data_IF_676530989165
#
_entry.id   IF_676530989165
#
_cell.length_a   1.000
_cell.length_b   1.000
_cell.length_c   1.000
_cell.angle_alpha   90.00
_cell.angle_beta   90.00
_cell.angle_gamma   90.00
#
_symmetry.space_group_name_H-M   'P 1'
#
loop_
_entity.id
_entity.type
_entity.pdbx_description
1 polymer ?
#
# COMPACT_ATOMS: atom_id res chain seq x y z
N UNK A 1 -3.89 -11.88 -7.92
CA UNK A 1 -3.23 -11.93 -6.55
C UNK A 1 -4.13 -11.80 -5.27
N UNK A 2 -4.35 -12.89 -4.71
CA UNK A 2 -4.80 -12.70 -3.55
C UNK A 2 -3.96 -12.28 -2.50
N UNK A 3 -3.81 -11.11 -1.55
CA UNK A 3 -3.19 -11.02 -0.69
C UNK A 3 -3.61 -11.41 0.87
N UNK A 4 -2.92 -12.75 0.81
CA UNK A 4 -3.14 -13.52 2.22
C UNK A 4 -2.88 -12.46 3.59
N UNK A 5 -3.90 -12.06 4.11
CA UNK A 5 -3.96 -11.08 5.32
C UNK A 5 -3.76 -12.00 6.49
N UNK A 6 -2.32 -12.27 7.33
CA UNK A 6 -2.45 -12.85 8.18
C UNK A 6 -2.63 -12.11 9.57
N UNK A 7 -2.70 -12.87 10.26
CA UNK A 7 -3.33 -12.00 11.63
C UNK A 7 -2.14 -12.35 12.95
N UNK A 8 -1.79 -11.49 13.81
CA UNK A 8 -1.38 -11.91 15.22
C UNK A 8 -2.04 -12.56 15.86
N UNK A 9 -1.37 -13.76 16.91
CA UNK A 9 -2.12 -14.70 17.18
C UNK A 9 -2.30 -13.95 18.96
N UNK A 10 -1.72 -12.99 19.14
CA UNK A 10 -2.03 -12.29 20.22
C UNK A 10 -2.80 -10.86 20.39
N UNK A 11 -2.69 -10.36 19.51
CA UNK A 11 -3.27 -8.99 19.18
C UNK A 11 -4.47 -9.09 18.46
N UNK A 12 -4.50 -9.89 17.26
CA UNK A 12 -5.63 -10.24 16.60
C UNK A 12 -5.57 -8.64 15.45
N UNK A 13 -4.57 -8.04 15.18
CA UNK A 13 -4.03 -7.13 14.49
C UNK A 13 -3.80 -7.81 13.09
N UNK A 14 -4.00 -7.42 12.17
CA UNK A 14 -3.19 -7.75 10.62
C UNK A 14 -1.42 -7.10 10.81
N UNK A 15 -1.51 -8.48 10.44
CA UNK A 15 0.39 -8.46 9.91
C UNK A 15 0.51 -7.90 8.06
N UNK A 16 1.15 -7.27 7.71
CA UNK A 16 1.15 -6.94 6.64
C UNK A 16 2.50 -7.59 5.96
N UNK A 17 2.03 -8.66 4.99
CA UNK A 17 3.58 -9.05 4.14
C UNK A 17 4.84 -8.62 3.96
N UNK A 18 5.07 -7.37 4.34
CA UNK A 18 6.41 -6.58 4.57
C UNK A 18 7.00 -6.72 5.58
N UNK A 19 6.29 -6.76 6.85
CA UNK A 19 6.79 -6.88 8.14
C UNK A 19 6.85 -8.70 8.57
N UNK A 20 6.16 -9.54 7.91
CA UNK A 20 6.96 -10.90 7.78
C UNK A 20 8.26 -11.30 7.46
N UNK A 21 8.58 -10.35 5.79
CA UNK A 21 9.55 -10.57 4.82
C UNK A 21 10.79 -9.41 5.66
N UNK A 22 10.63 -8.45 6.29
CA UNK A 22 11.24 -7.64 6.83
C UNK A 22 11.69 -8.01 8.31
N UNK A 23 11.52 -9.57 8.84
CA UNK A 23 11.55 -9.78 10.02
C UNK A 23 11.16 -9.37 11.23
N UNK A 24 9.98 -8.55 11.13
CA UNK A 24 9.31 -7.70 12.13
C UNK A 24 8.42 -8.16 12.73
N UNK A 25 7.76 -9.43 12.29
CA UNK A 25 7.30 -9.98 12.67
C UNK A 25 7.52 -11.93 13.12
N UNK A 26 7.13 -12.39 13.57
CA UNK A 26 8.12 -13.74 13.19
C UNK A 26 6.77 -14.81 13.96
N UNK A 27 7.20 -15.86 13.42
CA UNK A 27 6.18 -17.46 13.30
C UNK A 27 7.23 -18.33 14.73
N UNK A 28 6.82 -18.09 15.91
CA UNK A 28 6.93 -18.61 16.77
C UNK A 28 6.27 -20.26 17.34
N UNK A 29 6.73 -21.50 17.59
CA UNK A 29 5.97 -22.50 17.84
C UNK A 29 4.63 -22.67 16.74
N UNK A 30 4.61 -22.19 15.61
CA UNK A 30 3.25 -22.08 14.93
C UNK A 30 2.70 -21.29 15.01
N UNK A 31 2.50 -19.92 15.86
CA UNK A 31 1.87 -18.95 15.90
C UNK A 31 2.52 -17.67 15.59
N UNK A 32 1.86 -16.95 14.78
CA UNK A 32 2.39 -15.49 14.33
C UNK A 32 2.58 -14.25 15.24
N UNK A 33 3.70 -13.84 15.43
CA UNK A 33 3.60 -12.52 16.77
C UNK A 33 4.18 -11.05 15.74
N UNK A 34 3.46 -9.92 16.23
CA UNK A 34 3.52 -9.36 15.69
C UNK A 34 4.76 -8.21 16.44
N UNK A 35 5.51 -7.25 15.59
CA UNK A 35 6.79 -6.38 16.85
C UNK A 35 6.10 -5.84 17.43
N UNK A 36 4.60 -5.91 17.80
CA UNK A 36 4.53 -4.99 18.90
C UNK A 36 4.39 -5.93 20.29
N UNK A 37 3.63 -6.69 20.03
CA UNK A 37 3.53 -7.74 20.80
C UNK A 37 4.29 -8.44 21.42
N UNK A 38 5.71 -8.44 20.19
CA UNK A 38 7.16 -9.04 20.86
C UNK A 38 7.44 -8.27 21.73
N UNK A 39 7.90 -6.76 21.44
CA UNK A 39 8.22 -5.94 22.30
C UNK A 39 8.13 -5.83 23.85
N UNK A 40 6.40 -6.10 23.94
CA UNK A 40 5.28 -6.30 25.02
C UNK A 40 5.84 -7.00 25.60
N UNK A 41 6.15 -8.28 24.95
CA UNK A 41 6.80 -9.47 25.83
C UNK A 41 8.23 -9.57 26.44
N UNK A 42 8.90 -8.61 25.98
CA UNK A 42 10.53 -8.58 27.07
C UNK A 42 11.44 -9.04 26.51
N UNK A 43 11.05 -9.60 25.20
CA UNK A 43 12.21 -10.24 24.64
C UNK A 43 13.13 -9.44 23.84
N UNK A 44 14.33 -8.97 23.98
CA UNK A 44 15.12 -7.85 23.38
C UNK A 44 15.80 -8.75 21.66
N UNK A 45 15.66 -8.18 20.84
CA UNK A 45 16.11 -8.61 19.88
C UNK A 45 17.35 -7.56 19.21
N UNK A 46 18.31 -7.95 19.39
CA UNK A 46 19.57 -6.45 18.99
C UNK A 46 19.19 -6.58 17.50
N UNK A 47 18.81 -5.32 17.66
CA UNK A 47 18.51 -3.97 16.30
C UNK A 47 20.44 -4.04 15.55
N UNK A 48 20.46 -4.05 14.36
CA UNK A 48 21.18 -3.00 13.86
C UNK A 48 20.92 -1.85 13.14
N UNK A 49 22.05 -0.81 14.45
CA UNK A 49 22.28 0.28 13.90
C UNK A 49 21.53 1.40 13.09
N UNK A 50 20.70 2.02 13.42
CA UNK A 50 20.45 3.33 12.37
C UNK A 50 20.46 4.41 13.33
N UNK A 51 21.65 5.44 12.18
CA UNK A 51 22.08 6.82 12.88
C UNK A 51 20.85 8.02 14.03
N UNK A 52 21.74 8.76 14.69
CA UNK A 52 20.22 9.75 14.97
C UNK A 52 19.91 10.85 14.68
N UNK A 53 18.92 10.90 14.61
CA UNK A 53 17.77 12.35 14.41
C UNK A 53 18.10 13.30 15.64
N UNK A 54 19.22 14.32 15.58
CA UNK A 54 18.85 15.22 16.23
C UNK A 54 17.52 16.27 16.72
N UNK A 55 16.90 16.01 17.66
CA UNK A 55 16.12 16.83 18.24
C UNK A 55 16.31 18.12 19.21
N UNK A 56 15.96 19.28 18.25
CA UNK A 56 16.23 20.82 19.04
C UNK A 56 15.51 20.97 20.16
N UNK A 57 16.83 21.83 20.93
CA UNK A 57 16.44 23.01 22.20
C UNK A 57 16.33 23.25 23.37
N UNK A 58 16.20 23.93 24.02
CA UNK A 58 17.27 25.27 23.98
C UNK A 58 17.85 26.08 24.62
N UNK A 59 18.49 27.01 24.29
CA UNK A 59 19.34 28.25 25.17
C UNK A 59 20.29 28.19 25.85
N UNK A 60 21.14 28.64 25.58
CA UNK A 60 22.04 30.37 26.58
C UNK A 60 23.41 30.39 26.24
N UNK A 61 24.52 31.05 25.92
CA UNK A 61 25.24 31.98 26.16
C UNK A 61 26.31 31.49 26.96
N UNK A 62 27.42 31.91 25.93
CA UNK A 62 28.65 32.20 26.36
C UNK A 62 29.74 31.74 25.86
N UNK A 63 30.85 32.98 25.06
CA UNK A 63 32.09 32.54 24.56
C UNK A 63 33.16 33.78 25.26
N UNK A 64 34.42 33.88 25.17
CA UNK A 64 35.18 32.44 23.91
C UNK A 64 36.42 32.13 24.74
N UNK A 65 37.19 31.48 24.20
CA UNK A 65 38.55 30.99 24.04
C UNK A 65 39.40 30.43 23.05
N UNK A 66 40.16 30.92 21.82
CA UNK A 66 41.47 30.73 21.22
C UNK A 66 41.51 29.30 20.63
N UNK A 67 41.87 29.65 19.35
CA UNK A 67 42.67 28.95 18.16
C UNK A 67 44.34 28.45 19.09
N UNK A 68 45.01 27.55 18.18
CA UNK A 68 45.04 26.76 16.64
C UNK A 68 44.90 26.33 15.91
N UNK A 69 44.51 25.98 14.77
CA UNK A 69 45.24 25.37 13.36
C UNK A 69 45.80 24.66 13.45
N UNK A 70 45.48 23.34 12.39
CA UNK A 70 46.60 22.74 11.93
C UNK A 70 45.48 21.74 10.56
N UNK A 71 45.99 22.37 9.43
CA UNK A 71 45.46 21.62 8.04
C UNK A 71 45.45 20.52 8.03
N UNK A 72 44.47 19.30 6.90
CA UNK A 72 45.24 18.71 6.11
C UNK A 72 43.75 18.42 5.06
N UNK A 73 43.73 18.39 4.32
CA UNK A 73 43.12 17.97 3.09
C UNK A 73 42.33 16.63 2.88
N UNK A 74 41.11 16.81 2.43
CA UNK A 74 40.35 15.33 2.86
C UNK A 74 40.96 13.95 1.83
N UNK A 75 41.16 12.79 2.59
CA UNK A 75 41.16 11.95 2.20
C UNK A 75 39.85 10.90 1.20
N UNK A 76 40.06 11.04 -0.17
CA UNK A 76 38.84 10.31 -0.59
C UNK A 76 38.85 8.77 -0.44
N UNK A 77 37.73 8.57 0.08
CA UNK A 77 37.36 7.19 0.25
C UNK A 77 36.02 6.75 -0.70
N UNK A 78 36.95 5.90 -1.72
CA UNK A 78 36.43 5.16 -2.83
C UNK A 78 35.81 3.85 -2.27
N UNK A 79 34.44 3.99 -2.38
CA UNK A 79 33.08 3.00 -2.24
C UNK A 79 33.18 2.03 -2.96
N UNK A 80 33.58 1.29 -2.59
CA UNK A 80 33.96 -0.40 -3.42
C UNK A 80 32.04 -0.71 -3.35
N UNK A 81 31.92 -0.81 -4.84
CA UNK A 81 30.42 -1.66 -4.75
C UNK A 81 30.27 -2.61 -4.24
N UNK A 82 29.24 -2.85 -3.91
CA UNK A 82 28.59 -4.64 -2.95
C UNK A 82 28.20 -5.36 -4.24
N UNK A 83 29.21 -6.65 -4.02
CA UNK A 83 29.05 -7.64 -5.00
C UNK A 83 27.62 -8.65 -4.63
N UNK A 84 26.94 -8.20 -5.85
CA UNK A 84 25.44 -8.70 -5.84
C UNK A 84 25.47 -10.21 -6.33
N UNK A 85 25.30 -11.26 -6.14
CA UNK A 85 25.03 -12.51 -5.77
C UNK A 85 24.58 -13.31 -7.36
N UNK A 86 24.98 -12.52 -8.17
CA UNK A 86 24.59 -13.16 -9.68
C UNK A 86 25.69 -13.55 -10.27
N UNK A 87 27.50 -13.95 -10.26
CA UNK A 87 28.28 -14.04 -10.60
C UNK A 87 28.74 -15.91 -10.69
N UNK A 88 28.11 -16.36 -9.40
CA UNK A 88 28.50 -17.89 -9.15
C UNK A 88 27.49 -18.64 -10.37
N UNK A 89 26.98 -18.13 -11.10
CA UNK A 89 26.14 -19.32 -12.08
C UNK A 89 26.79 -19.29 -13.38
N UNK A 90 27.15 -18.36 -13.73
CA UNK A 90 27.75 -17.82 -14.98
C UNK A 90 29.19 -18.46 -15.39
N UNK A 91 29.76 -18.08 -13.77
CA UNK A 91 31.03 -19.04 -13.07
C UNK A 91 30.96 -20.83 -13.65
N UNK A 92 30.03 -21.20 -13.23
CA UNK A 92 29.99 -22.46 -13.13
C UNK A 92 29.15 -22.68 -14.60
N UNK A 93 28.66 -22.00 -15.44
CA UNK A 93 28.42 -22.49 -16.89
C UNK A 93 29.04 -22.40 -17.36
N UNK A 94 30.20 -21.55 -17.22
CA UNK A 94 31.45 -21.52 -18.31
C UNK A 94 32.00 -22.42 -18.10
N UNK A 95 31.97 -23.19 -16.34
CA UNK A 95 33.00 -24.35 -16.14
C UNK A 95 32.60 -25.84 -16.67
N UNK A 96 31.24 -25.47 -16.77
CA UNK A 96 30.55 -26.55 -17.56
C UNK A 96 31.13 -26.49 -19.08
N UNK A 97 30.64 -25.78 -19.59
CA UNK A 97 31.30 -25.95 -21.20
C UNK A 97 32.86 -25.90 -21.23
N UNK A 98 33.73 -25.54 -20.98
CA UNK A 98 34.97 -25.73 -20.35
C UNK A 98 35.46 -26.80 -20.34
N UNK A 99 34.71 -27.77 -19.33
CA UNK A 99 35.40 -28.74 -19.17
C UNK A 99 34.49 -30.05 -20.38
N UNK A 100 33.00 -29.89 -20.61
CA UNK A 100 32.19 -30.15 -21.84
C UNK A 100 33.46 -30.23 -23.47
N UNK A 101 33.96 -28.76 -23.57
CA UNK A 101 35.03 -28.47 -24.61
C UNK A 101 36.20 -29.57 -24.47
N UNK A 102 36.36 -29.60 -23.03
CA UNK A 102 37.76 -30.47 -22.89
C UNK A 102 37.72 -31.87 -23.01
N UNK A 103 36.81 -32.36 -22.74
CA UNK A 103 36.19 -34.02 -22.86
C UNK A 103 35.93 -34.37 -24.14
N UNK A 104 35.59 -33.16 -25.32
CA UNK A 104 35.23 -33.41 -26.34
C UNK A 104 36.26 -33.18 -27.31
N UNK A 105 37.65 -32.70 -26.93
CA UNK A 105 38.74 -32.01 -27.39
C UNK A 105 39.70 -33.61 -27.12
N UNK A 106 39.23 -34.53 -25.83
CA UNK A 106 40.03 -35.40 -25.29
C UNK A 106 39.83 -36.93 -26.35
N UNK A 107 38.61 -37.06 -26.24
CA UNK A 107 38.11 -37.87 -26.74
C UNK A 107 37.96 -38.15 -28.41
N UNK A 108 38.13 -36.76 -28.71
CA UNK A 108 38.90 -36.63 -30.71
C UNK A 108 40.43 -36.80 -30.93
N UNK A 109 41.26 -36.80 -29.67
CA UNK A 109 42.37 -36.98 -30.11
C UNK A 109 42.79 -38.77 -29.96
N UNK A 110 42.37 -39.17 -28.82
CA UNK A 110 42.27 -40.69 -28.85
C UNK A 110 41.60 -41.50 -30.11
N UNK A 111 40.82 -40.80 -30.36
CA UNK A 111 40.53 -41.21 -31.95
C UNK A 111 41.49 -41.21 -33.43
N UNK A 112 42.53 -40.53 -33.55
CA UNK A 112 43.08 -40.02 -33.97
C UNK A 112 44.29 -40.33 -33.85
N UNK A 113 44.86 -40.88 -33.01
CA UNK A 113 45.93 -41.73 -32.52
C UNK A 113 45.74 -43.37 -33.12
N UNK A 114 44.22 -43.52 -33.06
CA UNK A 114 43.76 -45.15 -33.28
C UNK A 114 44.29 -44.89 -35.09
N UNK A 115 43.84 -44.20 -35.58
CA UNK A 115 44.00 -44.30 -37.45
C UNK A 115 45.76 -44.22 -37.97
N UNK A 116 45.78 -42.52 -37.29
CA UNK A 116 47.26 -42.30 -37.68
C UNK A 116 47.99 -43.55 -36.89
N UNK A 117 48.54 -44.36 -36.10
CA UNK A 117 49.24 -45.63 -35.64
C UNK A 117 49.13 -46.56 -36.79
N UNK A 118 48.58 -46.55 -37.63
CA UNK A 118 48.15 -48.14 -38.65
C UNK A 118 48.69 -47.85 -39.74
N UNK A 119 48.83 -46.17 -40.02
CA UNK A 119 49.14 -45.51 -41.45
C UNK A 119 50.69 -45.35 -41.68
N UNK A 120 51.03 -44.77 -40.35
CA UNK A 120 52.32 -45.04 -39.76
C UNK A 120 53.19 -45.69 -40.21
N UNK A 121 52.79 -46.87 -39.36
CA UNK A 121 53.42 -48.39 -39.14
C UNK A 121 53.58 -48.70 -40.30
N UNK A 122 52.90 -48.84 -41.32
CA UNK A 122 52.76 -49.17 -42.57
C UNK A 122 54.03 -48.56 -43.69
N UNK A 123 53.80 -47.31 -43.67
CA UNK A 123 54.82 -46.71 -44.58
C UNK A 123 56.25 -46.74 -43.40
N UNK A 124 56.71 -46.68 -42.26
CA UNK A 124 57.58 -47.02 -41.79
C UNK A 124 58.02 -48.98 -42.14
N UNK A 125 57.79 -49.68 -42.81
CA UNK A 125 58.12 -50.93 -43.05
C UNK A 125 58.21 -51.01 -44.58
N UNK A 126 57.75 -49.61 -45.27
CA UNK A 126 57.55 -50.01 -46.96
C UNK A 126 58.95 -48.65 -46.74
N UNK A 127 59.02 -47.89 -46.15
CA UNK A 127 60.33 -47.08 -46.04
C UNK A 127 61.78 -48.05 -45.77
N UNK A 128 61.88 -49.41 -44.94
CA UNK A 128 62.87 -50.20 -45.02
C UNK A 128 63.44 -50.80 -46.21
N UNK A 129 62.82 -50.56 -47.11
CA UNK A 129 62.83 -51.78 -48.78
C UNK A 129 63.18 -50.77 -50.17
N UNK A 130 63.91 -50.23 -50.45
CA UNK A 130 64.38 -49.83 -51.94
C UNK A 130 63.71 -48.51 -52.44
N UNK A 131 64.57 -47.47 -52.81
CA UNK A 131 64.51 -46.57 -53.16
C UNK A 131 63.60 -45.77 -54.06
N UNK A 132 62.67 -46.43 -54.78
CA UNK A 132 61.75 -46.21 -55.75
C UNK A 132 60.05 -46.26 -54.74
N UNK A 133 60.15 -47.80 -54.33
CA UNK A 133 58.82 -47.39 -53.11
C UNK A 133 58.86 -46.10 -51.76
N UNK A 134 60.08 -45.91 -51.62
CA UNK A 134 60.33 -44.20 -50.60
C UNK A 134 59.16 -43.07 -51.59
N UNK A 135 59.48 -42.82 -52.95
CA UNK A 135 59.08 -41.56 -53.22
C UNK A 135 57.55 -41.18 -53.38
N UNK A 136 57.12 -42.95 -53.85
CA UNK A 136 55.48 -42.85 -53.98
C UNK A 136 54.84 -43.35 -52.41
N UNK A 137 55.46 -43.69 -51.13
CA UNK A 137 55.04 -43.78 -50.12
C UNK A 137 54.96 -42.18 -49.72
N UNK A 138 56.09 -41.38 -49.85
CA UNK A 138 56.20 -40.20 -49.01
C UNK A 138 54.91 -39.23 -50.02
N UNK A 139 54.54 -39.41 -50.84
CA UNK A 139 53.62 -39.01 -52.11
C UNK A 139 52.20 -39.52 -51.19
N UNK A 140 52.08 -40.37 -50.79
CA UNK A 140 50.67 -40.64 -50.30
C UNK A 140 50.82 -40.48 -48.95
N UNK A 141 51.66 -40.43 -48.07
CA UNK A 141 51.61 -39.65 -47.10
C UNK A 141 51.31 -38.13 -46.98
N UNK A 142 51.69 -37.11 -47.91
CA UNK A 142 51.64 -35.89 -47.88
C UNK A 142 49.73 -35.82 -48.26
N UNK A 143 49.39 -36.46 -49.56
CA UNK A 143 47.98 -36.52 -49.62
C UNK A 143 47.09 -36.79 -48.41
N UNK A 144 47.89 -38.05 -47.59
CA UNK A 144 47.15 -38.40 -46.42
C UNK A 144 46.74 -36.89 -45.28
N UNK A 145 48.04 -36.64 -45.21
CA UNK A 145 48.32 -35.27 -43.94
C UNK A 145 47.94 -34.28 -44.73
N UNK A 146 47.88 -33.60 -46.04
CA UNK A 146 47.21 -32.42 -46.27
C UNK A 146 45.86 -32.88 -46.39
N UNK A 147 44.93 -34.23 -46.88
CA UNK A 147 43.53 -34.42 -46.50
C UNK A 147 43.08 -34.24 -45.36
N UNK A 148 43.66 -34.67 -44.31
CA UNK A 148 43.57 -34.55 -42.89
C UNK A 148 43.75 -33.08 -41.97
N UNK A 149 44.59 -32.50 -42.82
CA UNK A 149 44.65 -30.76 -42.69
C UNK A 149 43.62 -30.02 -43.09
N UNK A 150 42.98 -30.16 -44.47
CA UNK A 150 41.95 -29.70 -44.88
C UNK A 150 40.88 -29.94 -44.35
N UNK A 151 40.94 -31.13 -43.54
CA UNK A 151 39.28 -31.81 -42.69
C UNK A 151 39.06 -30.79 -41.76
N UNK A 152 40.50 -30.58 -41.09
CA UNK A 152 40.58 -29.78 -39.75
C UNK A 152 40.32 -27.95 -39.86
N UNK A 153 40.77 -27.79 -41.32
CA UNK A 153 40.73 -26.42 -41.41
C UNK A 153 39.14 -26.47 -41.63
N UNK A 154 38.35 -26.93 -42.60
CA UNK A 154 37.04 -26.97 -42.89
C UNK A 154 36.23 -27.36 -41.71
N UNK A 155 36.82 -28.07 -40.09
CA UNK A 155 35.62 -28.31 -39.47
C UNK A 155 36.22 -27.01 -38.62
N UNK A 156 37.14 -25.95 -38.76
CA UNK A 156 37.44 -25.15 -37.43
C UNK A 156 36.58 -23.43 -37.87
N UNK A 157 36.65 -23.48 -39.70
CA UNK A 157 35.86 -22.45 -40.04
C UNK A 157 34.50 -22.80 -40.27
N UNK A 158 33.48 -24.26 -40.51
CA UNK A 158 32.56 -24.03 -39.92
C UNK A 158 32.15 -24.16 -38.12
N UNK A 159 32.57 -24.20 -37.27
CA UNK A 159 32.79 -23.88 -35.74
C UNK A 159 33.00 -22.72 -35.42
N UNK A 160 33.74 -21.48 -36.24
CA UNK A 160 33.65 -20.30 -36.21
C UNK A 160 32.59 -19.82 -36.92
N UNK A 161 31.93 -20.07 -38.01
CA UNK A 161 30.59 -19.16 -38.57
C UNK A 161 29.64 -19.90 -37.90
N UNK A 162 29.19 -21.09 -37.08
CA UNK A 162 28.54 -21.05 -35.94
C UNK A 162 28.53 -20.18 -34.73
N UNK A 163 30.08 -20.16 -34.36
CA UNK A 163 30.06 -19.13 -33.31
C UNK A 163 29.81 -17.43 -33.36
N UNK A 164 30.19 -17.21 -34.76
CA UNK A 164 29.97 -15.71 -35.28
C UNK A 164 28.48 -15.71 -35.54
N UNK A 165 27.53 -17.15 -35.77
CA UNK A 165 26.61 -17.09 -36.08
C UNK A 165 25.84 -16.40 -34.73
N UNK A 166 26.12 -17.21 -33.76
CA UNK A 166 25.71 -17.21 -31.94
C UNK A 166 26.08 -15.74 -31.54
N UNK A 167 26.94 -15.11 -31.54
CA UNK A 167 27.23 -14.33 -31.27
C UNK A 167 26.48 -12.84 -31.92
N UNK A 168 26.13 -12.98 -32.97
CA UNK A 168 25.07 -12.02 -33.78
C UNK A 168 24.02 -11.95 -33.01
N UNK A 169 23.71 -13.36 -32.58
CA UNK A 169 21.75 -13.66 -32.07
C UNK A 169 21.89 -12.66 -30.51
N UNK A 170 23.12 -13.44 -29.84
CA UNK A 170 23.08 -12.45 -28.45
C UNK A 170 23.35 -11.41 -28.65
N UNK A 171 23.66 -10.86 -29.62
CA UNK A 171 23.81 -8.75 -29.60
C UNK A 171 22.55 -8.57 -29.87
N UNK A 172 21.66 -8.99 -30.45
CA UNK A 172 20.13 -8.79 -30.81
C UNK A 172 19.92 -8.80 -29.58
N UNK A 173 19.71 -10.04 -28.80
CA UNK A 173 18.52 -10.46 -27.46
C UNK A 173 18.95 -9.18 -26.72
N UNK A 174 20.33 -8.83 -26.31
CA UNK A 174 20.77 -7.99 -25.67
C UNK A 174 20.23 -6.73 -26.32
N UNK A 175 20.18 -6.04 -27.18
CA UNK A 175 19.55 -4.83 -27.66
C UNK A 175 18.43 -4.83 -27.37
N UNK A 176 17.39 -5.63 -27.59
CA UNK A 176 15.81 -5.80 -27.15
C UNK A 176 16.17 -5.46 -25.56
N UNK A 177 16.89 -5.99 -24.85
CA UNK A 177 16.05 -6.27 -23.42
C UNK A 177 16.73 -4.99 -22.69
N UNK A 178 17.70 -3.84 -23.51
CA UNK A 178 18.39 -2.60 -23.10
C UNK A 178 17.05 -2.01 -23.79
N UNK A 179 16.52 -1.61 -24.96
CA UNK A 179 15.68 -0.82 -25.06
C UNK A 179 14.17 -1.30 -24.04
N UNK A 180 13.95 -2.10 -23.61
CA UNK A 180 13.15 -2.79 -22.61
C UNK A 180 13.02 -1.83 -21.43
N UNK A 181 14.43 -2.27 -21.15
CA UNK A 181 15.14 -1.71 -19.78
C UNK A 181 14.88 0.04 -19.74
N UNK A 182 15.45 0.75 -21.02
CA UNK A 182 15.43 1.89 -21.01
C UNK A 182 14.05 2.98 -20.76
N UNK A 183 12.86 1.64 -21.74
CA UNK A 183 11.46 2.22 -21.33
C UNK A 183 10.98 1.89 -19.50
N UNK A 184 11.60 1.09 -19.06
CA UNK A 184 10.87 0.82 -17.72
C UNK A 184 11.72 1.50 -16.97
N UNK A 185 12.95 1.99 -17.06
CA UNK A 185 13.59 3.75 -16.62
C UNK A 185 12.84 4.76 -17.06
N UNK A 186 11.99 4.86 -18.32
CA UNK A 186 11.56 6.28 -18.22
C UNK A 186 10.20 6.50 -17.55
N UNK A 187 9.53 5.15 -17.44
CA UNK A 187 8.21 4.90 -16.82
C UNK A 187 8.47 5.41 -15.38
N UNK A 188 9.62 4.79 -14.74
CA UNK A 188 9.71 4.86 -13.68
C UNK A 188 9.90 6.88 -12.89
N UNK A 189 11.17 7.13 -14.02
CA UNK A 189 10.91 8.54 -13.89
C UNK A 189 9.40 9.21 -13.95
N UNK A 190 9.05 8.84 -15.09
CA UNK A 190 7.44 9.67 -15.03
C UNK A 190 6.63 9.09 -13.92
N UNK A 191 6.67 8.24 -13.41
CA UNK A 191 5.84 7.67 -11.65
C UNK A 191 6.74 8.80 -10.74
N UNK A 192 7.85 8.84 -10.55
CA UNK A 192 8.95 9.66 -9.55
C UNK A 192 8.71 11.63 -9.92
N UNK A 193 8.28 12.10 -11.02
CA UNK A 193 7.75 13.06 -11.82
C UNK A 193 6.11 13.71 -11.22
N UNK A 194 5.54 12.51 -11.57
CA UNK A 194 3.94 12.78 -10.56
C UNK A 194 4.09 12.97 -9.31
N UNK A 195 5.09 12.15 -8.29
CA UNK A 195 5.01 12.10 -6.77
C UNK A 195 5.42 12.90 -6.50
N UNK A 196 6.60 13.85 -7.20
CA UNK A 196 6.77 15.17 -6.72
C UNK A 196 6.03 16.00 -6.96
N UNK A 197 5.16 15.83 -7.94
CA UNK A 197 4.23 16.83 -7.91
C UNK A 197 3.06 17.09 -7.07
N UNK A 198 2.20 15.88 -6.86
CA UNK A 198 1.38 15.77 -5.82
C UNK A 198 1.88 15.76 -4.44
N UNK A 199 2.98 15.58 -4.30
CA UNK A 199 3.16 15.75 -2.92
C UNK A 199 4.10 17.91 -3.11
N UNK A 200 3.96 18.12 -3.77
CA UNK A 200 4.36 19.31 -3.45
C UNK A 200 2.56 20.41 -3.64
N UNK A 201 2.02 19.78 -4.21
CA UNK A 201 0.42 20.37 -4.13
C UNK A 201 -0.52 19.69 -2.98
N UNK A 202 -0.02 19.06 -2.37
CA UNK A 202 -0.69 18.05 -0.95
C UNK A 202 0.08 19.27 -0.04
N UNK A 203 1.69 19.80 -0.05
CA UNK A 203 2.33 20.93 1.24
C UNK A 203 1.65 22.22 0.94
N UNK A 204 1.20 22.64 -0.48
CA UNK A 204 0.37 24.08 -0.58
C UNK A 204 -1.15 23.73 -0.08
N UNK A 205 -1.52 22.51 -0.25
CA UNK A 205 -3.04 22.71 0.28
C UNK A 205 -3.15 22.56 1.98
N UNK A 206 -1.95 22.00 2.47
CA UNK A 206 -2.07 21.95 4.08
C UNK A 206 -1.50 23.17 4.41
N UNK A 207 -0.89 24.30 3.71
CA UNK A 207 -0.04 25.19 3.86
C UNK A 207 -1.62 26.34 4.07
N UNK A 208 -2.30 26.00 2.85
CA UNK A 208 -3.23 27.05 2.90
C UNK A 208 -5.11 26.57 4.12
N UNK A 209 -4.57 25.27 4.45
CA UNK A 209 -5.92 24.80 5.46
C UNK A 209 -4.88 25.55 6.50
N UNK A 210 -3.68 25.48 7.09
CA UNK A 210 -3.40 25.80 8.19
C UNK A 210 -3.78 27.61 8.43
N UNK A 211 -3.26 28.34 6.98
CA UNK A 211 -3.49 29.20 7.46
C UNK A 211 -5.24 29.92 7.32
N UNK A 212 -5.44 29.30 7.04
CA UNK A 212 -7.59 29.43 6.84
C UNK A 212 -7.92 28.77 8.28
N UNK A 213 -7.36 28.01 9.23
CA UNK A 213 -7.14 27.64 10.43
C UNK A 213 -6.66 28.94 11.38
N UNK A 214 -5.86 29.29 11.33
CA UNK A 214 -5.25 30.69 12.04
C UNK A 214 -6.21 31.31 11.96
N UNK A 215 -6.78 32.37 10.81
CA UNK A 215 -7.33 33.29 10.41
C UNK A 215 -8.73 32.67 10.86
N UNK A 216 -9.43 31.97 10.73
CA UNK A 216 -10.47 31.63 11.86
C UNK A 216 -10.38 31.90 13.21
N UNK A 217 -9.57 31.29 14.07
CA UNK A 217 -9.15 31.26 15.20
C UNK A 217 -8.51 32.90 15.46
N UNK A 218 -8.33 33.88 14.90
CA UNK A 218 -7.98 34.67 15.05
C UNK A 218 -9.50 35.24 14.78
N UNK A 219 -10.15 35.10 14.38
CA UNK A 219 -11.73 35.71 14.38
C UNK A 219 -12.67 35.43 15.55
N UNK A 220 -12.51 34.53 15.62
CA UNK A 220 -13.33 33.71 17.33
C UNK A 220 -12.89 33.95 18.60
N UNK A 221 -11.59 34.47 18.64
CA UNK A 221 -10.73 35.43 19.15
C UNK A 221 -11.40 36.63 19.24
N UNK A 222 -11.79 37.69 18.09
CA UNK A 222 -12.04 38.61 18.05
C UNK A 222 -14.06 38.36 18.45
N UNK A 223 -14.72 37.64 18.55
CA UNK A 223 -16.13 37.53 18.78
C UNK A 223 -16.21 37.22 20.14
N UNK A 224 -15.25 36.37 20.60
CA UNK A 224 -15.21 35.97 22.28
C UNK A 224 -14.93 37.88 22.66
N UNK A 225 -14.10 38.32 22.23
CA UNK A 225 -13.75 39.78 23.02
C UNK A 225 -15.41 40.65 23.05
N UNK A 226 -15.43 40.41 21.84
CA UNK A 226 -16.90 41.39 21.22
C UNK A 226 -18.19 40.92 22.05
N UNK A 227 -18.30 39.68 22.52
CA UNK A 227 -19.21 38.95 23.56
C UNK A 227 -18.81 39.55 25.27
N UNK A 228 -17.67 39.80 25.18
CA UNK A 228 -17.19 40.09 26.93
C UNK A 228 -17.43 41.36 27.05
N UNK A 229 -17.58 42.18 25.87
CA UNK A 229 -17.83 43.70 26.33
C UNK A 229 -19.48 43.52 25.89
N UNK A 230 -20.15 43.26 24.78
CA UNK A 230 -21.33 43.30 25.37
C UNK A 230 -22.08 42.99 26.53
N UNK A 231 -21.18 41.71 26.93
CA UNK A 231 -21.87 41.18 28.27
C UNK A 231 -21.30 42.25 29.45
N UNK A 232 -20.44 43.30 29.42
CA UNK A 232 -19.63 43.81 30.25
C UNK A 232 -21.01 45.54 30.25
N UNK A 233 -21.31 45.82 28.81
CA UNK A 233 -22.59 46.76 28.77
C UNK A 233 -24.06 46.27 28.91
N UNK A 234 -24.45 45.08 28.85
CA UNK A 234 -25.66 44.51 29.75
C UNK A 234 -25.27 44.95 31.26
N UNK A 235 -24.10 44.28 31.74
CA UNK A 235 -23.79 44.26 33.47
C UNK A 235 -24.30 45.67 33.96
N UNK A 236 -23.65 46.85 33.16
CA UNK A 236 -23.97 48.01 33.30
C UNK A 236 -24.95 48.96 33.33
N UNK A 237 -25.88 48.73 31.97
CA UNK A 237 -27.43 48.53 31.61
C UNK A 237 -28.40 48.05 32.85
N UNK A 238 -27.78 47.11 33.42
CA UNK A 238 -28.43 46.23 34.25
C UNK A 238 -28.69 46.64 36.07
N UNK A 239 -27.38 47.27 36.12
CA UNK A 239 -27.39 48.00 36.69
C UNK A 239 -27.45 49.55 37.06
N UNK A 240 -28.13 49.79 36.05
CA UNK A 240 -28.58 51.30 35.79
C UNK A 240 -30.06 51.73 36.48
N UNK A 241 -30.52 52.76 36.89
CA UNK A 241 -32.12 52.73 37.35
C UNK A 241 -33.26 52.44 36.75
N UNK A 242 -33.64 51.38 36.45
CA UNK A 242 -34.78 50.89 35.36
C UNK A 242 -36.13 51.66 36.11
N UNK A 243 -36.78 52.93 35.31
CA UNK A 243 -38.00 53.16 35.08
C UNK A 243 -39.02 51.89 35.14
N UNK A 244 -39.60 51.73 36.23
CA UNK A 244 -40.28 50.18 36.16
C UNK A 244 -41.86 50.60 35.49
N UNK A 245 -42.16 49.73 34.51
CA UNK A 245 -42.78 49.71 33.45
C UNK A 245 -43.14 47.93 33.72
N UNK A 246 -44.18 47.88 33.98
CA UNK A 246 -44.47 46.23 34.74
C UNK A 246 -45.48 45.74 33.09
N UNK A 247 -44.35 44.63 32.81
CA UNK A 247 -45.11 43.55 31.99
C UNK A 247 -43.71 42.46 31.48
N UNK A 248 -43.85 41.86 31.94
CA UNK A 248 -43.18 40.99 31.95
C UNK A 248 -43.92 39.20 31.18
N UNK A 249 -43.93 39.00 29.36
CA UNK A 249 -44.52 37.64 29.13
C UNK A 249 -44.54 36.30 29.44
N UNK A 250 -45.34 35.44 29.51
CA UNK A 250 -44.74 34.22 30.18
C UNK A 250 -43.93 33.76 29.32
N UNK A 251 -42.99 32.52 30.11
CA UNK A 251 -41.96 31.63 30.10
C UNK A 251 -42.79 30.89 29.13
N UNK A 252 -42.86 30.54 27.44
CA UNK A 252 -42.54 29.11 26.82
C UNK A 252 -42.52 27.99 27.35
N UNK A 253 -43.23 27.46 27.44
CA UNK A 253 -43.63 25.52 28.43
C UNK A 253 -43.33 24.30 26.98
N UNK A 254 -42.94 25.53 25.94
CA UNK A 254 -42.56 24.21 24.56
C UNK A 254 -41.02 23.50 25.38
N UNK A 255 -40.99 22.35 24.48
CA UNK A 255 -39.53 21.83 24.87
C UNK A 255 -38.78 22.33 23.81
N UNK A 256 -37.40 22.75 23.77
CA UNK A 256 -36.50 23.97 22.93
C UNK A 256 -36.40 23.14 21.66
N UNK A 257 -37.04 21.85 21.21
CA UNK A 257 -36.41 21.75 20.14
C UNK A 257 -37.39 21.63 19.59
N UNK A 258 -38.82 22.10 19.54
CA UNK A 258 -40.40 22.17 18.93
C UNK A 258 -39.73 23.59 17.69
N UNK A 259 -38.99 24.38 18.41
CA UNK A 259 -38.56 25.32 17.23
C UNK A 259 -38.38 24.88 15.81
N UNK A 260 -37.27 23.78 15.92
CA UNK A 260 -36.93 23.58 15.15
C UNK A 260 -37.76 22.57 14.33
N UNK A 261 -38.56 21.97 14.84
CA UNK A 261 -39.45 21.55 13.99
C UNK A 261 -39.69 21.70 12.64
N UNK A 262 -39.94 23.01 12.56
CA UNK A 262 -40.14 23.71 11.07
C UNK A 262 -39.01 23.61 9.73
N UNK A 263 -37.49 23.53 10.39
CA UNK A 263 -36.62 23.26 9.67
C UNK A 263 -36.26 22.20 8.94
N UNK A 264 -37.01 20.88 9.13
CA UNK A 264 -37.55 19.50 9.07
C UNK A 264 -37.81 19.91 7.22
N UNK A 265 -38.41 20.34 6.83
CA UNK A 265 -39.25 20.97 5.88
C UNK A 265 -39.06 22.02 4.67
N UNK A 266 -37.75 22.49 5.26
CA UNK A 266 -36.79 23.67 5.09
C UNK A 266 -36.20 22.62 3.46
N UNK A 267 -36.58 23.52 2.48
CA UNK A 267 -35.86 23.70 0.98
C UNK A 267 -34.31 23.39 1.11
N UNK A 268 -33.45 23.90 2.04
CA UNK A 268 -32.32 23.89 2.17
C UNK A 268 -32.02 22.80 2.85
N UNK A 269 -31.56 21.76 2.35
CA UNK A 269 -30.54 20.48 3.22
C UNK A 269 -29.46 20.83 4.36
N UNK A 270 -29.03 21.87 4.05
CA UNK A 270 -28.18 21.98 5.23
C UNK A 270 -28.80 22.51 6.80
N UNK A 271 -29.96 22.98 6.52
CA UNK A 271 -30.79 23.28 7.58
C UNK A 271 -31.66 22.14 7.70
N UNK A 272 -32.00 21.47 7.31
CA UNK A 272 -32.53 20.05 7.67
C UNK A 272 -31.80 19.13 8.35
N UNK A 273 -30.07 19.18 8.27
CA UNK A 273 -29.59 18.66 8.76
C UNK A 273 -29.13 19.19 10.17
N UNK A 274 -29.06 20.33 10.40
CA UNK A 274 -28.90 20.94 11.35
C UNK A 274 -30.31 20.85 12.84
N UNK A 275 -31.50 20.64 11.61
CA UNK A 275 -32.75 20.03 12.37
C UNK A 275 -32.62 19.01 13.29
N UNK A 276 -31.98 17.80 12.06
CA UNK A 276 -31.95 16.21 12.77
C UNK A 276 -30.43 16.15 13.88
N UNK A 277 -30.00 17.20 13.70
CA UNK A 277 -28.57 16.76 14.93
C UNK A 277 -29.81 17.31 16.24
N UNK A 278 -29.69 18.65 16.24
CA UNK A 278 -30.55 19.49 17.20
C UNK A 278 -31.67 18.46 17.94
N UNK A 279 -32.13 18.14 17.18
CA UNK A 279 -33.77 16.77 17.64
C UNK A 279 -32.74 15.83 18.09
N UNK A 280 -31.63 14.76 17.28
CA UNK A 280 -31.26 13.68 18.11
C UNK A 280 -30.41 14.35 20.04
N UNK A 281 -29.86 15.46 19.90
CA UNK A 281 -28.58 15.84 20.81
C UNK A 281 -29.77 16.69 22.08
N UNK A 282 -30.99 16.59 21.70
CA UNK A 282 -32.59 16.57 22.52
C UNK A 282 -32.47 15.22 23.90
N UNK A 283 -32.36 14.09 22.77
CA UNK A 283 -31.85 12.74 23.86
C UNK A 283 -33.50 12.60 24.25
N UNK A 284 -34.98 13.27 23.94
CA UNK A 284 -35.93 13.21 23.96
C UNK A 284 -36.41 12.37 23.32
N UNK A 285 -37.38 10.87 23.25
CA UNK A 285 -37.60 9.62 22.74
C UNK A 285 -39.24 10.44 21.28
N UNK A 286 -39.80 11.23 22.30
CA UNK A 286 -40.73 12.16 21.66
C UNK A 286 -40.45 12.82 20.37
N UNK A 287 -38.93 12.87 20.21
CA UNK A 287 -38.46 13.53 18.81
C UNK A 287 -38.69 12.56 17.76
N UNK A 288 -38.55 11.05 17.72
CA UNK A 288 -38.79 10.24 17.05
C UNK A 288 -39.42 9.87 15.57
N UNK A 289 -40.85 10.19 16.18
CA UNK A 289 -41.65 10.16 15.06
C UNK A 289 -41.48 11.35 13.88
N UNK A 290 -40.34 12.76 14.18
CA UNK A 290 -40.45 13.14 13.34
C UNK A 290 -39.11 12.71 12.50
N UNK A 291 -38.35 12.46 13.13
CA UNK A 291 -37.02 11.98 12.96
C UNK A 291 -36.83 10.73 11.84
N UNK A 292 -38.00 9.09 12.00
CA UNK A 292 -38.20 8.63 10.75
C UNK A 292 -38.58 9.16 9.24
N UNK A 293 -39.22 9.99 9.08
CA UNK A 293 -39.15 10.43 7.56
C UNK A 293 -37.84 11.03 7.02
N UNK A 294 -36.58 11.37 7.62
CA UNK A 294 -35.67 11.87 7.20
C UNK A 294 -34.57 10.42 6.77
N UNK A 295 -34.99 9.62 7.06
CA UNK A 295 -34.42 8.06 6.99
C UNK A 295 -34.97 8.28 5.28
N UNK A 296 -35.54 8.65 4.72
CA UNK A 296 -35.67 9.12 3.08
C UNK A 296 -35.86 10.44 2.24
N UNK A 297 -35.10 10.94 3.29
CA UNK A 297 -34.72 12.44 2.88
C UNK A 297 -33.85 12.75 1.54
N UNK A 298 -34.43 13.64 0.75
CA UNK A 298 -33.72 13.65 -0.82
C UNK A 298 -32.28 13.77 -0.78
N UNK A 299 -31.59 14.62 0.47
CA UNK A 299 -30.45 14.54 0.62
C UNK A 299 -29.55 13.33 1.10
N UNK A 300 -28.32 12.72 0.74
CA UNK A 300 -28.08 11.65 1.43
C UNK A 300 -27.57 12.44 2.52
N UNK A 301 -26.93 13.32 2.81
CA UNK A 301 -25.96 13.19 4.41
C UNK A 301 -27.02 13.49 5.32
N UNK A 302 -28.33 14.20 5.02
CA UNK A 302 -29.69 14.06 5.77
C UNK A 302 -29.86 12.85 6.18
N UNK A 303 -30.39 11.81 5.28
CA UNK A 303 -30.92 9.95 5.02
C UNK A 303 -29.75 9.89 6.55
N UNK A 304 -28.13 10.33 5.86
CA UNK A 304 -27.68 9.52 6.73
C UNK A 304 -27.29 9.57 8.61
N UNK A 305 -27.55 10.93 8.61
CA UNK A 305 -27.58 11.45 9.64
C UNK A 305 -29.04 11.15 10.35
N UNK A 306 -29.97 10.95 9.95
CA UNK A 306 -31.38 10.21 10.39
C UNK A 306 -31.02 9.36 11.11
N UNK A 307 -29.97 7.92 10.04
CA UNK A 307 -29.77 6.91 10.72
C UNK A 307 -29.15 6.82 12.09
N UNK A 308 -28.47 7.54 11.73
CA UNK A 308 -27.19 7.80 13.02
C UNK A 308 -28.31 8.40 14.44
N UNK A 309 -28.94 9.32 14.06
CA UNK A 309 -29.21 9.72 15.32
C UNK A 309 -30.54 9.12 15.95
N UNK A 310 -31.30 8.45 14.88
CA UNK A 310 -32.06 7.06 15.22
C UNK A 310 -31.49 6.27 16.30
N UNK A 311 -30.73 5.56 15.74
CA UNK A 311 -29.07 4.80 16.45
C UNK A 311 -28.95 5.27 18.06
N UNK A 312 -28.90 6.78 18.20
CA UNK A 312 -28.26 7.36 19.45
C UNK A 312 -29.74 7.99 19.99
N UNK A 313 -30.33 7.39 20.20
CA UNK A 313 -31.93 7.65 20.86
C UNK A 313 -32.44 6.28 21.18
N UNK A 314 -31.87 4.87 20.53
CA UNK A 314 -32.28 3.77 20.44
C UNK A 314 -33.56 3.78 19.78
N UNK A 315 -34.38 4.03 19.06
CA UNK A 315 -35.14 4.36 17.87
C UNK A 315 -36.00 2.77 17.87
N UNK A 316 -36.30 2.19 18.62
CA UNK A 316 -36.63 0.36 18.20
C UNK A 316 -38.23 0.79 17.24
N UNK A 317 -38.98 1.86 17.26
CA UNK A 317 -39.63 1.82 16.56
C UNK A 317 -39.24 2.13 14.83
N UNK A 318 -38.35 2.76 14.48
CA UNK A 318 -37.67 2.54 13.64
C UNK A 318 -36.89 2.02 12.59
N UNK A 319 -37.10 0.57 13.47
CA UNK A 319 -35.89 -0.76 12.69
C UNK A 319 -36.81 -0.71 11.62
N UNK A 320 -38.31 -0.56 10.87
CA UNK A 320 -38.79 -1.06 9.14
C UNK A 320 -38.22 0.06 8.82
N UNK A 321 -38.08 1.27 9.02
CA UNK A 321 -37.34 2.19 8.52
C UNK A 321 -35.95 1.98 8.07
N UNK A 322 -34.86 1.62 8.64
CA UNK A 322 -33.56 1.12 9.18
C UNK A 322 -33.42 -0.11 7.86
N UNK A 323 -33.98 -0.91 7.81
CA UNK A 323 -34.58 -1.96 7.03
C UNK A 323 -34.05 -1.79 5.84
N UNK A 324 -35.38 -0.39 5.08
CA UNK A 324 -35.47 -0.02 3.69
C UNK A 324 -34.17 0.77 3.48
N UNK A 325 -33.05 1.46 4.25
CA UNK A 325 -32.54 1.96 4.46
C UNK A 325 -31.16 1.47 4.01
N UNK A 326 -31.53 -0.02 4.28
CA UNK A 326 -29.93 -0.85 3.81
C UNK A 326 -29.74 -0.94 2.60
N UNK A 327 -31.04 -1.05 1.79
CA UNK A 327 -31.23 -0.34 0.01
C UNK A 327 -31.19 0.63 -0.35
N UNK A 328 -30.55 1.37 0.29
CA UNK A 328 -30.38 2.93 -0.31
C UNK A 328 -29.00 3.11 -1.41
N UNK A 329 -29.15 3.69 -2.40
CA UNK A 329 -28.34 3.96 -3.43
C UNK A 329 -26.78 4.53 -3.18
N UNK A 330 -27.18 5.18 -1.91
CA UNK A 330 -25.89 5.33 -1.45
C UNK A 330 -24.85 4.53 -0.29
N UNK A 331 -23.79 4.20 -0.43
CA UNK A 331 -23.03 3.33 0.28
C UNK A 331 -22.79 3.74 1.65
N UNK A 332 -22.89 4.85 2.22
CA UNK A 332 -22.60 5.90 3.30
C UNK A 332 -24.14 5.55 4.13
N UNK A 333 -25.18 6.00 3.54
CA UNK A 333 -26.38 5.51 4.15
C UNK A 333 -26.58 4.23 4.62
N UNK A 334 -25.98 3.49 3.79
CA UNK A 334 -26.34 1.72 4.25
C UNK A 334 -25.84 1.50 5.29
N UNK A 335 -24.58 1.93 5.39
CA UNK A 335 -22.80 1.70 6.61
C UNK A 335 -23.69 2.39 7.78
N UNK A 336 -24.33 3.91 7.52
CA UNK A 336 -25.01 3.91 8.98
C UNK A 336 -26.26 3.14 9.20
N UNK A 337 -27.29 2.62 8.27
CA UNK A 337 -28.27 1.95 8.63
C UNK A 337 -28.08 0.25 9.51
N UNK A 338 -26.63 0.04 8.87
CA UNK A 338 -26.31 -1.50 9.56
C UNK A 338 -25.67 -1.32 10.97
N UNK A 339 -25.25 -0.23 11.13
CA UNK A 339 -24.72 0.48 12.52
C UNK A 339 -26.05 0.36 13.40
N UNK A 340 -27.14 1.39 12.97
CA UNK A 340 -28.09 1.63 13.25
C UNK A 340 -28.94 0.34 13.77
N UNK A 341 -29.04 -0.38 12.96
CA UNK A 341 -29.63 -1.70 12.96
C UNK A 341 -29.05 -2.61 14.18
N UNK A 342 -28.02 -2.86 14.05
CA UNK A 342 -26.87 -4.14 14.84
C UNK A 342 -27.41 -3.34 16.37
N UNK A 343 -26.82 -1.40 17.00
CA UNK A 343 -26.67 -0.97 17.80
C UNK A 343 -28.37 -0.91 18.69
N UNK A 344 -29.58 -1.09 17.76
CA UNK A 344 -30.91 -0.81 18.30
C UNK A 344 -31.29 -2.56 18.53
N UNK A 345 -31.15 -3.43 17.85
CA UNK A 345 -31.70 -4.77 17.64
C UNK A 345 -30.69 -5.73 18.61
N UNK A 346 -28.90 -4.73 18.57
CA UNK A 346 -28.22 -5.63 19.44
C UNK A 346 -27.74 -7.38 18.31
N UNK A 347 -28.40 -7.31 17.25
CA UNK A 347 -28.21 -8.52 16.33
C UNK A 347 -26.96 -8.46 15.19
N UNK A 348 -26.47 -9.34 15.87
CA UNK A 348 -24.89 -9.16 14.71
C UNK A 348 -25.21 -9.55 13.00
N UNK A 349 -26.39 -9.45 12.32
CA UNK A 349 -26.44 -10.08 11.32
C UNK A 349 -25.40 -9.18 10.20
N UNK A 350 -24.84 -10.58 9.64
CA UNK A 350 -23.85 -10.16 8.62
C UNK A 350 -24.44 -9.14 7.37
N UNK A 351 -24.11 -7.95 6.97
CA UNK A 351 -24.56 -7.27 5.88
C UNK A 351 -23.31 -6.38 5.53
N UNK A 352 -23.04 -6.53 4.39
CA UNK A 352 -22.10 -6.07 3.29
C UNK A 352 -22.28 -4.58 2.47
N UNK A 353 -22.02 -3.31 3.12
CA UNK A 353 -22.66 -2.15 2.65
C UNK A 353 -22.27 -2.47 0.79
N UNK A 354 -20.83 -2.57 0.65
CA UNK A 354 -20.54 -2.42 -0.74
C UNK A 354 -20.62 -4.01 -1.93
N UNK A 355 -21.26 -5.35 -0.67
CA UNK A 355 -21.84 -6.27 -1.56
C UNK A 355 -22.76 -6.00 -2.58
N UNK A 356 -22.93 -6.86 -3.50
CA UNK A 356 -23.93 -6.96 -4.87
C UNK A 356 -25.40 -6.82 -4.73
N UNK A 357 -26.00 -5.65 -5.78
CA UNK A 357 -27.46 -5.70 -5.02
C UNK A 357 -27.95 -6.91 -4.55
N UNK A 358 -27.92 -7.82 -5.21
CA UNK A 358 -28.36 -9.31 -5.41
C UNK A 358 -27.94 -9.58 -3.65
N UNK A 359 -26.88 -9.79 -3.22
CA UNK A 359 -26.64 -10.32 -2.14
C UNK A 359 -26.99 -9.00 -1.13
N UNK A 360 -27.26 -7.97 -1.60
CA UNK A 360 -27.98 -6.80 -0.39
C UNK A 360 -29.03 -7.17 0.52
N UNK A 361 -29.73 -7.35 -0.98
CA UNK A 361 -31.29 -7.44 -1.29
C UNK A 361 -31.62 -9.12 -0.70
N UNK A 362 -30.90 -9.98 -1.25
CA UNK A 362 -31.08 -11.16 0.03
C UNK A 362 -30.81 -10.85 1.63
N UNK A 363 -29.68 -10.55 1.72
CA UNK A 363 -29.61 -9.56 3.60
C UNK A 363 -30.85 -8.96 3.98
N UNK A 364 -31.05 -7.81 3.52
CA UNK A 364 -32.17 -7.25 3.56
C UNK A 364 -33.73 -8.27 3.87
N UNK A 365 -33.92 -8.98 2.68
CA UNK A 365 -35.01 -10.09 3.06
C UNK A 365 -35.05 -10.97 4.23
N UNK A 366 -33.57 -11.42 4.80
CA UNK A 366 -33.39 -12.21 6.07
C UNK A 366 -34.31 -10.87 7.03
N UNK A 367 -33.68 -9.62 7.35
CA UNK A 367 -34.16 -8.31 8.36
C UNK A 367 -35.40 -8.39 8.27
N UNK A 368 -36.09 -8.35 6.97
CA UNK A 368 -37.62 -8.37 6.73
C UNK A 368 -38.03 -9.87 7.48
N UNK A 369 -37.90 -10.95 6.84
CA UNK A 369 -38.40 -11.89 7.72
C UNK A 369 -38.32 -11.83 8.86
N UNK A 370 -37.19 -11.27 9.44
CA UNK A 370 -36.79 -11.58 11.59
C UNK A 370 -37.93 -10.55 11.74
N UNK A 371 -38.04 -9.35 11.63
CA UNK A 371 -38.80 -8.30 12.03
C UNK A 371 -40.32 -8.63 11.83
N UNK A 372 -40.98 -9.29 10.93
CA UNK A 372 -42.48 -10.03 10.54
C UNK A 372 -42.21 -10.93 11.71
N UNK A 373 -41.62 -11.55 12.28
CA UNK A 373 -41.42 -12.87 12.85
C UNK A 373 -41.47 -12.56 14.58
N UNK A 374 -40.58 -11.13 15.16
CA UNK A 374 -40.24 -11.06 16.48
C UNK A 374 -40.46 -9.42 16.46
N UNK A 375 -41.21 -8.78 15.59
CA UNK A 375 -41.45 -7.52 15.33
C UNK A 375 -41.95 -6.67 16.53
N UNK A 376 -43.39 -6.98 17.03
CA UNK A 376 -43.79 -6.93 17.77
C UNK A 376 -43.38 -7.50 19.67
N UNK A 377 -43.00 -8.22 19.56
CA UNK A 377 -42.06 -8.93 20.72
C UNK A 377 -40.98 -8.08 20.83
N UNK A 378 -40.36 -7.60 19.94
CA UNK A 378 -39.21 -6.61 20.49
C UNK A 378 -39.59 -5.06 20.99
N UNK A 379 -41.32 -5.09 20.37
CA UNK A 379 -41.56 -3.76 20.87
C UNK A 379 -41.59 -3.49 22.40
N UNK A 380 -42.12 -4.84 22.76
CA UNK A 380 -42.91 -4.91 24.19
C UNK A 380 -44.24 -5.15 23.91
N UNK A 381 -45.08 -5.35 22.78
CA UNK A 381 -46.38 -5.28 23.21
C UNK A 381 -46.54 -6.97 22.86
N UNK A 382 -46.87 -7.45 23.87
CA UNK A 382 -47.45 -8.73 24.05
C UNK A 382 -48.79 -8.62 24.29
#
# INVERSE_FOLDING_TARGET
MSIELEFCDICNESVPAPDLIAGRAQRRGGRLICATCERAMGVQISTPSSPPVAAAGPTAVETPSETPVTTAAPAVTTVTPARSGGAGWLALIALVMAVALGVSLSSRLDLLEGESGKGFKAVQRDLQNGSQDQREALERLDKVLNAQLDGLVAQLQAQRELDQAALLQLTEQISVLRERAAGIAATLDGFRAQFIQLSAEQGAQQAREGTALAALGERMRAQEDQLIAVEGTLRALSLAPIPVVGGSPGRSTAPVWAEVLGDLSSDNPGLRLDAVYTLGSSQDATVIPYLIPMVKDSDVFVRMAACRTLSDLDARIAVPDLIEALNDPATVVREAAVVALRRITKRGMRFDPLGSPADRSQRVAKWLDWWQKEGQVFLGES
#
